data_IF_279264801598
#
_entry.id   IF_279264801598
#
_cell.length_a   1.000
_cell.length_b   1.000
_cell.length_c   1.000
_cell.angle_alpha   90.00
_cell.angle_beta   90.00
_cell.angle_gamma   90.00
#
_symmetry.space_group_name_H-M   'P 1'
#
loop_
_entity.id
_entity.type
_entity.pdbx_description
1 polymer ?
#
# COMPACT_ATOMS: atom_id res chain seq x y z
N UNK A 1 4.12 15.51 -12.10
CA UNK A 1 4.87 14.48 -11.93
C UNK A 1 3.87 13.39 -10.50
N UNK A 2 3.25 12.64 -11.17
CA UNK A 2 2.05 11.64 -10.17
C UNK A 2 2.56 11.27 -9.17
N UNK A 3 2.99 11.29 -7.95
CA UNK A 3 4.02 11.00 -6.60
C UNK A 3 3.13 10.17 -5.94
N UNK A 4 3.50 9.12 -5.09
CA UNK A 4 3.15 8.45 -4.16
C UNK A 4 4.60 7.58 -2.92
N UNK A 5 3.93 7.90 -1.64
CA UNK A 5 5.09 7.23 -0.81
C UNK A 5 4.69 5.94 -0.40
N UNK A 6 5.13 5.12 -0.29
CA UNK A 6 4.89 3.55 0.14
C UNK A 6 5.99 2.42 0.54
N UNK A 7 5.53 1.22 0.78
CA UNK A 7 6.64 0.35 1.30
C UNK A 7 6.34 -0.72 0.22
N UNK A 8 7.35 -1.22 -0.33
CA UNK A 8 7.43 -1.94 -1.49
C UNK A 8 6.70 -3.29 -0.67
N UNK A 9 6.47 -4.79 -1.69
CA UNK A 9 6.46 -5.76 -0.91
C UNK A 9 7.65 -6.47 -1.49
N UNK A 10 8.05 -7.77 -0.72
CA UNK A 10 9.28 -8.41 -0.96
C UNK A 10 8.59 -9.30 -1.92
N UNK A 11 9.54 -9.70 -2.95
CA UNK A 11 9.23 -10.90 -3.59
C UNK A 11 8.61 -12.39 -3.49
N UNK A 12 9.44 -12.74 -2.32
CA UNK A 12 9.04 -13.94 -1.08
C UNK A 12 7.16 -13.40 -1.27
N UNK A 13 6.80 -12.11 -0.40
CA UNK A 13 5.42 -11.89 0.01
C UNK A 13 4.49 -12.05 -0.75
N UNK A 14 4.91 -11.49 -2.08
CA UNK A 14 4.09 -11.34 -3.52
C UNK A 14 4.20 -12.53 -3.84
N UNK A 15 5.01 -13.80 -3.74
CA UNK A 15 4.70 -14.81 -4.42
C UNK A 15 3.78 -15.74 -3.29
N UNK A 16 3.82 -15.54 -2.17
CA UNK A 16 3.26 -16.35 -0.91
C UNK A 16 1.36 -15.56 -0.99
N UNK A 17 1.68 -14.41 -1.42
CA UNK A 17 0.02 -13.78 -1.61
C UNK A 17 -0.82 -14.24 -2.68
N UNK A 18 0.14 -14.45 -3.98
CA UNK A 18 -0.94 -15.16 -4.92
C UNK A 18 -1.19 -16.79 -5.15
N UNK A 19 0.16 -17.10 -4.08
CA UNK A 19 -0.10 -18.72 -4.41
C UNK A 19 -1.20 -19.07 -3.24
N UNK A 20 -1.78 -18.19 -2.03
CA UNK A 20 -2.51 -17.89 -1.07
C UNK A 20 -3.74 -18.06 -1.88
N UNK A 21 -4.20 -17.07 -2.13
CA UNK A 21 -4.97 -16.06 -2.92
C UNK A 21 -5.79 -17.42 -3.95
N UNK A 22 -4.42 -18.48 -5.15
CA UNK A 22 -5.12 -19.00 -6.07
C UNK A 22 -5.36 -20.27 -5.38
N UNK A 23 -4.79 -20.93 -4.07
CA UNK A 23 -5.21 -21.58 -3.29
C UNK A 23 -6.07 -21.51 -2.79
N UNK A 24 -6.62 -20.55 -2.39
CA UNK A 24 -8.58 -20.50 -1.65
C UNK A 24 -9.29 -20.36 -2.51
N UNK A 25 -9.27 -19.92 -3.60
CA UNK A 25 -10.47 -19.10 -4.59
C UNK A 25 -10.51 -20.23 -5.70
N UNK A 26 -11.54 -20.43 -6.26
CA UNK A 26 -11.98 -21.42 -7.74
C UNK A 26 -11.95 -20.29 -9.01
N UNK A 27 -12.05 -18.62 -8.78
CA UNK A 27 -12.21 -17.80 -9.58
C UNK A 27 -11.36 -16.84 -9.01
N UNK A 28 -11.08 -15.79 -10.21
CA UNK A 28 -10.04 -14.45 -10.01
C UNK A 28 -11.01 -13.71 -9.28
N UNK A 29 -10.25 -12.61 -8.35
CA UNK A 29 -10.75 -11.93 -7.42
C UNK A 29 -11.79 -10.97 -8.33
N UNK A 30 -13.01 -10.65 -7.37
CA UNK A 30 -13.99 -9.97 -8.14
C UNK A 30 -13.70 -8.27 -8.88
N UNK A 31 -13.73 -7.47 -9.65
CA UNK A 31 -13.43 -6.77 -9.84
C UNK A 31 -12.60 -6.55 -10.83
N UNK A 32 -11.53 -5.82 -10.78
CA UNK A 32 -10.05 -5.31 -11.36
C UNK A 32 -9.06 -5.71 -10.71
N UNK A 33 -8.37 -6.87 -10.85
CA UNK A 33 -7.03 -7.05 -9.76
C UNK A 33 -6.27 -6.12 -10.02
N UNK A 34 -5.64 -6.00 -8.85
CA UNK A 34 -4.20 -5.23 -9.53
C UNK A 34 -3.13 -6.18 -9.49
N UNK A 35 -2.57 -5.75 -10.00
CA UNK A 35 -1.75 -6.42 -10.71
C UNK A 35 -0.27 -7.07 -9.80
N UNK A 36 0.31 -7.92 -9.29
CA UNK A 36 1.16 -8.48 -7.98
C UNK A 36 2.46 -7.19 -8.11
N UNK A 37 2.75 -6.87 -9.06
CA UNK A 37 3.97 -6.78 -9.19
C UNK A 37 3.56 -5.19 -8.96
N UNK A 38 2.20 -4.65 -8.49
CA UNK A 38 1.71 -3.36 -8.64
C UNK A 38 1.48 -3.26 -6.88
N UNK A 39 1.48 -4.31 -6.34
CA UNK A 39 1.37 -4.14 -5.38
C UNK A 39 2.21 -3.75 -4.01
N UNK A 40 2.24 -2.58 -2.82
CA UNK A 40 2.51 -1.78 -1.97
C UNK A 40 1.55 -1.61 -0.78
N UNK A 41 2.24 -1.44 0.45
CA UNK A 41 1.74 -0.43 1.15
C UNK A 41 1.94 1.00 1.18
N UNK A 42 0.81 1.71 0.67
CA UNK A 42 0.44 3.06 0.27
C UNK A 42 0.75 3.94 1.88
N UNK A 43 1.60 4.78 1.72
CA UNK A 43 1.73 5.44 3.16
C UNK A 43 0.89 6.43 2.92
N UNK A 44 1.40 7.66 1.51
CA UNK A 44 0.62 8.69 1.69
C UNK A 44 0.92 9.12 -0.20
N UNK A 45 -0.39 9.63 -0.60
CA UNK A 45 -0.65 9.81 -2.26
C UNK A 45 -0.36 11.58 -2.10
N UNK A 46 0.68 12.10 -2.76
CA UNK A 46 0.98 13.41 -2.98
C UNK A 46 0.26 14.15 -4.47
N UNK A 47 0.35 13.27 -5.19
CA UNK A 47 -0.95 13.69 -6.23
C UNK A 47 0.00 14.35 -7.34
N UNK A 48 -0.57 15.33 -8.28
CA UNK A 48 0.52 15.67 -9.12
C UNK A 48 1.57 17.07 -8.36
N UNK A 49 2.99 16.75 -8.47
CA UNK A 49 3.78 17.87 -8.05
C UNK A 49 4.82 17.69 -8.86
N UNK A 50 5.47 19.33 -9.03
CA UNK A 50 6.82 19.42 -9.95
C UNK A 50 8.30 19.20 -8.87
N UNK A 51 9.07 19.29 -9.89
CA UNK A 51 10.54 18.80 -9.50
C UNK A 51 10.79 19.60 -8.36
N UNK A 52 10.63 20.39 -8.09
CA UNK A 52 10.96 21.39 -7.15
C UNK A 52 10.49 21.07 -5.63
N UNK A 53 9.32 20.38 -5.87
CA UNK A 53 8.18 20.18 -4.67
C UNK A 53 8.66 18.67 -4.63
N UNK A 54 9.25 17.99 -5.27
CA UNK A 54 9.79 16.44 -5.28
C UNK A 54 10.78 16.48 -4.53
N UNK A 55 12.30 17.38 -5.14
CA UNK A 55 13.19 17.49 -4.30
C UNK A 55 13.19 17.99 -2.90
N UNK A 56 12.30 18.74 -2.73
CA UNK A 56 11.86 19.51 -1.34
C UNK A 56 11.52 18.44 -0.21
N UNK A 57 10.16 17.45 -0.78
CA UNK A 57 9.95 15.94 0.11
C UNK A 57 10.50 15.52 0.00
N UNK A 58 12.29 14.48 -1.04
CA UNK A 58 13.25 14.14 -0.73
C UNK A 58 14.12 14.30 0.46
N UNK A 59 14.09 15.99 0.62
CA UNK A 59 14.62 16.23 1.71
C UNK A 59 14.54 15.86 3.12
N UNK A 60 12.83 16.54 2.72
CA UNK A 60 11.91 16.53 4.27
C UNK A 60 11.86 15.10 4.99
N UNK A 61 11.77 13.91 4.10
CA UNK A 61 11.60 12.45 4.21
C UNK A 61 13.06 11.96 4.83
N UNK A 62 14.18 12.43 4.06
CA UNK A 62 15.82 12.20 4.97
C UNK A 62 16.25 12.77 6.25
N UNK A 63 15.58 14.05 6.40
CA UNK A 63 15.71 14.57 7.10
C UNK A 63 15.18 14.37 8.92
N UNK A 64 14.18 13.89 8.61
CA UNK A 64 13.10 13.61 9.91
C UNK A 64 13.48 11.91 10.37
N UNK A 65 13.66 10.95 9.61
CA UNK A 65 14.31 9.59 9.99
C UNK A 65 12.81 8.94 10.47
N UNK A 66 12.57 8.15 9.47
CA UNK A 66 10.99 7.78 9.80
C UNK A 66 10.93 5.91 10.45
N UNK A 67 12.24 6.42 11.08
CA UNK A 67 12.36 5.28 12.75
C UNK A 67 12.43 4.04 12.37
N UNK A 68 12.29 3.00 12.65
CA UNK A 68 13.77 1.56 12.88
C UNK A 68 12.79 0.97 11.63
N UNK A 69 13.50 -0.38 11.14
CA UNK A 69 12.76 -1.68 10.58
C UNK A 69 12.20 -2.13 11.23
N UNK A 70 11.03 -2.83 10.76
CA UNK A 70 9.67 -3.82 11.90
C UNK A 70 9.37 -4.74 11.10
N UNK A 71 8.40 -5.72 11.41
CA UNK A 71 7.98 -6.76 10.67
C UNK A 71 6.52 -6.43 10.54
N UNK A 72 6.09 -6.86 9.59
CA UNK A 72 4.54 -6.65 9.34
C UNK A 72 4.12 -8.04 8.63
N UNK A 73 3.02 -8.32 9.39
CA UNK A 73 2.20 -9.85 9.34
C UNK A 73 1.14 -9.56 8.60
N UNK A 74 1.21 -10.00 7.06
CA UNK A 74 -0.22 -10.08 7.00
C UNK A 74 -1.38 -11.09 7.40
N UNK A 75 -2.09 -10.52 6.96
CA UNK A 75 -3.48 -11.44 7.28
C UNK A 75 -4.83 -11.66 6.79
N UNK A 76 -5.78 -11.39 7.31
CA UNK A 76 -7.18 -11.60 6.64
C UNK A 76 -7.68 -10.60 5.62
N UNK A 77 -8.35 -10.67 4.38
CA UNK A 77 -8.62 -10.05 3.44
C UNK A 77 -9.83 -8.91 4.15
N UNK A 78 -10.01 -8.16 3.84
CA UNK A 78 -11.46 -6.85 3.94
C UNK A 78 -11.78 -6.17 3.14
N UNK A 79 -12.80 -5.23 3.00
CA UNK A 79 -13.58 -4.55 2.05
C UNK A 79 -13.60 -2.83 2.49
N UNK A 80 -13.29 -2.18 1.30
CA UNK A 80 -13.76 -0.60 1.61
C UNK A 80 -15.46 -0.20 0.79
N UNK A 81 -16.33 0.22 1.29
CA UNK A 81 -16.18 0.85 2.61
C UNK A 81 -16.97 -0.21 3.13
N UNK A 82 -17.24 -1.63 3.12
CA UNK A 82 -17.94 -2.63 3.97
C UNK A 82 -18.10 -3.65 2.80
N UNK A 83 -17.94 -4.95 3.60
CA UNK A 83 -18.02 -6.21 2.72
C UNK A 83 -19.36 -6.25 1.41
N UNK A 84 -20.83 -6.20 2.54
CA UNK A 84 -21.53 -6.30 1.31
C UNK A 84 -21.82 -4.91 -0.03
N UNK A 85 -20.57 -4.42 0.16
CA UNK A 85 -21.22 -3.12 -1.04
C UNK A 85 -19.67 -2.75 -1.14
N UNK A 86 -18.81 -3.01 -1.46
CA UNK A 86 -17.18 -3.45 -1.46
C UNK A 86 -16.75 -2.49 -3.18
N UNK A 87 -16.02 -1.91 -3.13
CA UNK A 87 -15.57 -1.04 -3.80
C UNK A 87 -14.16 -1.09 -4.04
N UNK A 88 -13.53 -1.79 -3.05
CA UNK A 88 -12.04 -2.08 -2.96
C UNK A 88 -12.30 -3.45 -2.28
N UNK A 89 -10.92 -4.64 -2.43
CA UNK A 89 -10.95 -5.12 -1.97
C UNK A 89 -9.31 -5.30 -1.00
N UNK A 90 -9.13 -6.13 -0.21
CA UNK A 90 -7.50 -5.48 0.28
C UNK A 90 -7.39 -6.35 1.49
N UNK A 91 -6.01 -6.92 1.18
CA UNK A 91 -4.92 -8.00 2.50
C UNK A 91 -5.16 -6.69 3.67
N UNK A 92 -5.04 -7.23 5.09
CA UNK A 92 -4.84 -6.24 6.35
C UNK A 92 -3.59 -6.80 6.60
N UNK A 93 -3.22 -6.01 7.85
CA UNK A 93 -2.34 -6.66 9.13
C UNK A 93 -3.16 -7.33 10.28
N UNK A 94 -1.97 -7.98 10.73
CA UNK A 94 -2.69 -8.95 11.83
C UNK A 94 -1.29 -8.49 12.74
N UNK A 95 -0.87 -7.86 12.73
CA UNK A 95 1.37 -7.22 13.42
C UNK A 95 1.94 -6.42 12.92
N UNK A 96 1.90 -5.12 13.37
CA UNK A 96 2.50 -4.42 13.29
C UNK A 96 2.17 -3.44 12.56
N UNK A 97 0.93 -3.29 12.62
CA UNK A 97 -0.07 -2.25 12.24
C UNK A 97 0.44 -0.84 13.02
N UNK A 98 0.87 -0.92 14.09
CA UNK A 98 0.74 0.34 15.39
C UNK A 98 2.10 0.73 14.64
N UNK A 99 3.00 -0.32 14.36
CA UNK A 99 4.60 0.80 14.00
C UNK A 99 4.60 0.79 12.27
N UNK A 100 3.20 0.42 11.23
CA UNK A 100 2.87 1.01 10.29
C UNK A 100 2.48 2.54 10.48
N UNK A 101 1.49 2.44 11.52
CA UNK A 101 0.62 3.62 11.41
C UNK A 101 2.22 4.46 12.03
N UNK A 102 3.02 4.36 12.84
CA UNK A 102 4.15 5.22 13.46
C UNK A 102 4.65 5.37 11.91
N UNK A 103 4.99 4.46 10.84
CA UNK A 103 5.67 5.17 9.45
C UNK A 103 5.26 6.10 9.03
N UNK A 104 3.22 6.03 8.80
CA UNK A 104 2.84 6.69 8.09
C UNK A 104 2.63 8.08 8.84
N UNK A 105 3.07 8.10 10.29
CA UNK A 105 2.74 9.59 10.83
C UNK A 105 3.75 10.52 10.83
N UNK A 106 5.18 9.73 10.30
CA UNK A 106 6.75 10.32 10.15
C UNK A 106 6.54 10.67 8.95
N UNK A 107 6.09 9.75 7.72
CA UNK A 107 6.06 10.36 6.63
C UNK A 107 4.90 11.54 6.48
N UNK A 108 3.88 11.35 7.04
CA UNK A 108 2.99 12.90 6.84
C UNK A 108 3.36 13.84 7.63
N UNK A 109 4.52 13.50 8.61
CA UNK A 109 5.25 15.15 9.10
C UNK A 109 6.03 15.40 7.86
N UNK A 110 6.64 15.16 7.85
CA UNK A 110 7.72 15.49 6.55
C UNK A 110 7.10 15.82 5.34
N UNK A 111 5.98 15.30 4.94
CA UNK A 111 5.19 15.70 3.79
C UNK A 111 4.44 17.18 4.24
N UNK A 112 3.94 17.59 5.34
CA UNK A 112 3.45 18.38 6.04
C UNK A 112 5.31 19.59 5.73
N UNK A 113 6.17 19.13 6.46
CA UNK A 113 7.24 19.84 6.35
C UNK A 113 7.60 20.72 4.87
N UNK A 114 7.31 19.64 4.29
CA UNK A 114 7.68 20.23 2.75
C UNK A 114 6.41 20.91 1.72
N UNK A 115 5.70 21.41 2.45
CA UNK A 115 4.62 22.69 2.63
C UNK A 115 3.15 21.53 1.87
N UNK A 116 3.12 20.22 2.05
CA UNK A 116 1.91 20.24 1.25
C UNK A 116 0.76 19.85 2.45
N UNK A 117 -0.43 19.69 2.20
CA UNK A 117 -1.62 19.85 2.57
C UNK A 117 -1.63 18.84 3.65
N UNK A 118 -2.02 18.44 4.95
CA UNK A 118 -2.28 16.89 5.82
C UNK A 118 -3.27 16.40 4.77
N UNK A 119 -3.11 15.08 5.33
CA UNK A 119 -3.98 13.99 4.33
C UNK A 119 -5.18 14.22 5.67
N UNK A 120 -6.88 14.21 4.50
CA UNK A 120 -7.36 14.13 5.36
C UNK A 120 -8.31 12.92 6.00
N UNK A 121 -7.83 11.64 5.16
CA UNK A 121 -8.29 10.23 5.84
C UNK A 121 -6.94 9.93 6.80
N UNK A 122 -7.65 9.27 7.66
CA UNK A 122 -6.67 8.39 8.56
C UNK A 122 -6.25 7.19 7.92
N UNK A 123 -4.80 7.12 8.30
CA UNK A 123 -3.83 6.12 7.74
C UNK A 123 -4.83 4.72 7.81
N UNK A 124 -4.83 3.73 6.67
CA UNK A 124 -5.31 2.22 7.31
C UNK A 124 -4.22 1.56 6.66
N UNK A 125 -3.95 0.59 7.53
CA UNK A 125 -2.80 -0.40 6.90
C UNK A 125 -3.46 -1.63 6.22
N UNK A 126 -3.47 -1.56 4.93
CA UNK A 126 -4.08 -2.45 3.86
C UNK A 126 -3.25 -2.53 2.38
N UNK A 127 -3.01 -3.41 2.02
CA UNK A 127 -2.70 -3.64 0.61
C UNK A 127 -4.13 -4.19 -0.42
N UNK A 128 -3.50 -2.79 -1.10
CA UNK A 128 -5.08 -3.01 -2.45
C UNK A 128 -5.15 -3.95 -3.37
N UNK A 129 -6.01 -5.17 -3.45
CA UNK A 129 -6.18 -6.19 -4.05
C UNK A 129 -6.36 -6.56 -5.38
N UNK A 130 -7.78 -5.34 -5.04
CA UNK A 130 -9.24 -5.48 -6.30
C UNK A 130 -9.90 -4.00 -6.13
N UNK A 131 -9.99 -3.59 -7.13
CA UNK A 131 -10.91 -2.41 -7.09
C UNK A 131 -12.68 -2.99 -8.37
N UNK A 132 -13.18 -2.69 -7.32
CA UNK A 132 -14.57 -3.01 -8.10
C UNK A 132 -15.40 -2.00 -8.14
N UNK A 133 -16.23 -1.74 -9.36
CA UNK A 133 -16.91 -0.56 -9.75
C UNK A 133 -18.16 -1.72 -10.91
N UNK A 134 -18.89 -1.98 -10.62
CA UNK A 134 -19.78 -1.42 -9.31
C UNK A 134 -19.92 -1.99 -8.17
N UNK A 135 -20.19 -1.76 -7.72
CA UNK A 135 -19.72 -2.16 -5.98
C UNK A 135 -20.54 -3.64 -5.84
N UNK A 136 -20.15 -4.75 -5.10
CA UNK A 136 -20.41 -5.60 -4.88
C UNK A 136 -20.06 -6.55 -3.66
N UNK A 137 -21.27 -7.16 -3.25
CA UNK A 137 -20.96 -8.29 -1.88
C UNK A 137 -19.93 -8.98 -2.31
N UNK A 138 -19.10 -8.86 -1.40
CA UNK A 138 -17.62 -9.69 -1.17
C UNK A 138 -17.60 -10.40 -0.29
N UNK A 139 -18.64 -10.32 0.34
CA UNK A 139 -18.58 -11.97 1.86
C UNK A 139 -18.02 -12.82 1.84
N UNK A 140 -18.29 -13.41 0.42
CA UNK A 140 -18.40 -15.16 0.39
C UNK A 140 -17.14 -15.21 -0.35
N UNK A 141 -16.21 -14.12 -0.73
CA UNK A 141 -14.44 -13.76 -1.11
C UNK A 141 -13.92 -13.79 0.20
N UNK A 142 -14.57 -13.30 1.18
CA UNK A 142 -13.60 -12.81 2.60
C UNK A 142 -13.73 -14.16 3.24
N UNK A 143 -15.13 -15.09 3.47
CA UNK A 143 -15.42 -16.45 4.23
C UNK A 143 -14.24 -17.02 3.53
N UNK A 144 -13.95 -17.23 1.89
CA UNK A 144 -13.70 -18.48 1.51
C UNK A 144 -12.09 -18.02 1.56
N UNK A 145 -11.30 -17.15 2.05
CA UNK A 145 -9.92 -17.00 2.59
C UNK A 145 -9.26 -16.58 3.25
N UNK A 146 -8.83 -18.10 4.28
CA UNK A 146 -8.32 -17.58 5.46
C UNK A 146 -7.13 -16.97 5.55
N UNK A 147 -6.46 -16.19 6.95
CA UNK A 147 -5.88 -15.48 6.96
C UNK A 147 -4.77 -15.44 6.87
N UNK A 148 -3.52 -15.03 6.08
CA UNK A 148 -2.35 -15.30 5.24
C UNK A 148 -1.17 -15.87 5.94
N UNK A 149 -1.32 -15.02 7.54
CA UNK A 149 -0.35 -15.17 8.45
C UNK A 149 1.50 -15.33 8.36
N UNK A 150 1.57 -14.11 7.12
CA UNK A 150 2.81 -14.07 6.50
C UNK A 150 3.68 -12.78 7.06
N UNK A 151 4.38 -13.38 7.85
CA UNK A 151 5.52 -11.79 7.84
C UNK A 151 6.43 -11.72 7.05
N UNK A 152 6.75 -10.11 6.69
CA UNK A 152 7.20 -9.50 5.50
C UNK A 152 8.24 -8.57 6.44
N UNK A 153 9.61 -8.69 5.82
CA UNK A 153 10.66 -6.93 6.51
C UNK A 153 9.65 -5.86 6.23
N UNK A 154 9.45 -4.66 6.81
CA UNK A 154 9.70 -3.75 6.43
C UNK A 154 10.72 -2.74 6.73
N UNK A 155 11.74 -2.76 5.86
CA UNK A 155 13.22 -2.13 5.69
C UNK A 155 13.42 -0.57 5.06
N UNK A 156 12.55 -0.28 4.29
CA UNK A 156 12.34 1.11 3.12
C UNK A 156 11.34 1.45 3.20
N UNK A 157 10.91 2.74 3.02
CA UNK A 157 10.24 3.55 2.17
C UNK A 157 10.44 3.79 0.73
N UNK A 158 9.72 3.71 -0.32
CA UNK A 158 9.75 4.47 -1.37
C UNK A 158 8.82 5.43 -2.15
N UNK A 159 9.65 6.60 -2.68
CA UNK A 159 9.25 7.72 -3.26
C UNK A 159 9.24 7.36 -4.88
N UNK A 160 7.51 6.76 -4.98
CA UNK A 160 7.18 6.09 -6.70
C UNK A 160 6.43 7.60 -7.72
N UNK A 161 7.10 6.79 -8.41
CA UNK A 161 6.27 8.28 -9.58
C UNK A 161 5.66 7.09 -10.56
N UNK A 162 4.24 7.61 -10.61
CA UNK A 162 2.70 6.41 -11.28
C UNK A 162 2.51 7.07 -12.91
N UNK A 163 2.89 6.37 -13.42
CA UNK A 163 3.11 6.52 -15.18
C UNK A 163 1.65 5.99 -15.54
N UNK A 164 0.59 6.68 -15.74
CA UNK A 164 -0.42 6.12 -16.69
C UNK A 164 -0.51 5.52 -18.07
N UNK A 165 -0.94 4.55 -18.55
CA UNK A 165 -0.81 4.64 -20.14
C UNK A 165 -1.81 3.56 -19.98
N UNK A 166 -2.21 2.66 -21.51
CA UNK A 166 -3.32 2.20 -21.94
C UNK A 166 -3.23 0.41 -21.71
N UNK A 167 -1.98 0.39 -20.73
CA UNK A 167 -1.30 -1.14 -20.20
C UNK A 167 -1.85 -0.76 -18.96
N UNK A 168 -2.52 0.17 -18.33
CA UNK A 168 -2.51 0.12 -16.72
C UNK A 168 -0.86 1.28 -16.26
N UNK A 169 -1.12 1.12 -14.80
CA UNK A 169 -0.20 2.12 -13.90
C UNK A 169 1.16 0.88 -14.14
N UNK A 170 2.07 1.86 -14.34
CA UNK A 170 3.08 1.80 -14.17
C UNK A 170 3.99 2.42 -13.18
N UNK A 171 5.32 1.92 -12.32
CA UNK A 171 5.79 2.79 -11.22
C UNK A 171 7.28 2.76 -11.34
N UNK A 172 7.27 3.94 -11.03
CA UNK A 172 9.09 4.10 -11.28
C UNK A 172 9.44 4.50 -9.83
N UNK A 173 10.72 4.25 -9.52
CA UNK A 173 11.07 4.36 -7.92
C UNK A 173 12.01 5.62 -8.02
N UNK A 174 11.83 6.80 -7.15
CA UNK A 174 12.39 7.78 -7.36
C UNK A 174 13.89 7.46 -6.86
N UNK A 175 12.88 7.69 -5.16
CA UNK A 175 14.08 7.33 -4.10
C UNK A 175 13.78 6.72 -3.02
N UNK A 176 14.67 5.98 -1.97
CA UNK A 176 14.31 4.95 -1.71
C UNK A 176 15.46 5.53 0.11
N UNK A 177 14.13 5.44 0.64
CA UNK A 177 14.92 5.74 1.87
C UNK A 177 14.82 4.46 3.10
N UNK A 178 15.95 4.02 3.38
CA UNK A 178 16.32 2.96 4.08
C UNK A 178 15.86 3.27 5.79
N UNK A 179 14.98 2.20 6.25
CA UNK A 179 14.80 2.18 7.97
C UNK A 179 16.06 1.47 8.40
N UNK A 180 16.64 1.76 9.40
CA UNK A 180 17.49 1.59 10.02
C UNK A 180 17.68 0.15 11.23
#
# INVERSE_FOLDING_TARGET
>A
MRLFLAVPLTEEARHAIVHHLKGALARPLPGRPVRPELWHLTLRFLGEVDEVSCDRIVREVDAIGLGPAFSLRWGALGAFPRPRRANVLWLGAEQGEAEAEGLAAAVEEAVEAADFPPEDRPFRCHLTLSRIRPDQDVTAVLDAVPSLGLAMPVDRVVLYRSHLGPGGPRYEEIEAFPLP
#
